data_IF_676982353648
#
_entry.id   IF_676982353648
#
_cell.length_a   1.000
_cell.length_b   1.000
_cell.length_c   1.000
_cell.angle_alpha   90.00
_cell.angle_beta   90.00
_cell.angle_gamma   90.00
#
_symmetry.space_group_name_H-M   'P 1'
#
loop_
_entity.id
_entity.type
_entity.pdbx_description
1 polymer ?
#
# COMPACT_ATOMS: atom_id res chain seq x y z
N UNK A 1 -6.36 12.61 0.24
CA UNK A 1 -5.68 11.78 1.62
C UNK A 1 -4.59 10.85 0.73
N UNK A 2 -3.39 10.98 1.44
CA UNK A 2 -2.48 10.44 0.86
C UNK A 2 -1.76 9.36 1.89
N UNK A 3 -1.53 7.98 1.45
CA UNK A 3 -1.15 7.15 2.53
C UNK A 3 -0.42 6.12 1.87
N UNK A 4 0.45 5.29 2.85
CA UNK A 4 1.37 4.33 2.59
C UNK A 4 0.80 2.86 2.22
N UNK A 5 1.12 2.29 0.97
CA UNK A 5 0.70 1.09 0.81
C UNK A 5 2.15 -0.26 1.18
N UNK A 6 1.79 -1.17 1.21
CA UNK A 6 2.74 -2.30 1.04
C UNK A 6 2.16 -3.57 0.40
N UNK A 7 2.75 -3.95 -0.67
CA UNK A 7 2.78 -5.26 -0.94
C UNK A 7 2.83 -6.74 -0.17
N UNK A 8 1.87 -7.62 0.02
CA UNK A 8 1.89 -8.67 1.21
C UNK A 8 3.06 -8.93 0.77
N UNK A 9 3.69 -9.99 -0.22
CA UNK A 9 5.32 -10.56 0.14
C UNK A 9 6.64 -9.65 0.27
N UNK A 10 6.50 -8.06 -0.09
CA UNK A 10 7.46 -7.58 0.18
C UNK A 10 7.42 -7.14 1.67
N UNK A 11 6.31 -7.14 2.34
CA UNK A 11 5.88 -6.91 4.16
C UNK A 11 6.51 -8.03 4.64
N UNK A 12 6.62 -9.21 3.89
CA UNK A 12 6.66 -10.35 4.31
C UNK A 12 8.25 -10.56 4.48
N UNK A 13 9.06 -10.37 3.60
CA UNK A 13 9.98 -10.10 3.16
C UNK A 13 10.83 -9.19 4.56
N UNK A 14 10.20 -8.00 4.56
CA UNK A 14 10.97 -7.15 5.46
C UNK A 14 10.63 -7.83 6.83
N UNK A 15 9.87 -8.36 7.13
CA UNK A 15 9.59 -9.37 8.33
C UNK A 15 10.82 -10.18 8.42
N UNK A 16 10.85 -10.50 7.86
CA UNK A 16 12.04 -11.90 7.34
C UNK A 16 13.12 -11.28 8.12
N UNK A 17 13.55 -10.30 7.32
CA UNK A 17 14.56 -9.35 8.29
C UNK A 17 15.04 -9.67 8.73
N UNK A 18 14.54 -9.35 9.97
CA UNK A 18 14.56 -9.10 11.19
C UNK A 18 14.42 -10.37 12.58
N UNK A 19 14.02 -11.29 11.58
CA UNK A 19 14.32 -12.87 12.41
C UNK A 19 15.70 -13.20 12.25
N UNK A 20 16.12 -13.25 13.65
CA UNK A 20 17.92 -13.80 13.74
C UNK A 20 18.90 -12.46 13.71
N UNK A 21 18.17 -11.57 13.56
CA UNK A 21 19.08 -10.53 12.94
C UNK A 21 18.98 -9.58 14.55
N UNK A 22 20.71 -9.44 14.96
CA UNK A 22 21.09 -8.60 15.70
C UNK A 22 20.85 -6.95 15.98
N UNK A 23 20.56 -6.86 14.21
CA UNK A 23 20.60 -5.04 14.12
C UNK A 23 19.09 -4.99 14.67
N UNK A 24 18.35 -6.20 14.48
CA UNK A 24 17.10 -5.96 14.56
C UNK A 24 16.63 -5.73 16.21
N UNK A 25 17.35 -5.95 17.05
CA UNK A 25 17.15 -6.61 18.40
C UNK A 25 16.47 -5.26 19.69
N UNK A 26 15.17 -5.01 20.01
CA UNK A 26 14.77 -4.16 20.64
C UNK A 26 14.74 -2.98 20.00
N UNK A 27 14.58 -2.90 18.32
CA UNK A 27 14.35 -1.96 17.75
C UNK A 27 12.44 -2.27 16.87
N UNK A 28 11.80 -0.79 16.64
CA UNK A 28 10.62 -0.76 15.98
C UNK A 28 11.01 -0.65 14.79
N UNK A 29 10.63 -0.74 13.63
CA UNK A 29 10.60 -1.04 12.04
C UNK A 29 8.99 -0.55 11.58
N UNK A 30 9.15 0.60 10.72
CA UNK A 30 7.81 0.40 9.81
C UNK A 30 8.17 0.13 8.35
N UNK A 31 7.20 -0.70 7.76
CA UNK A 31 7.65 -1.44 6.40
C UNK A 31 6.39 -0.75 5.84
N UNK A 32 6.86 0.12 4.22
CA UNK A 32 6.08 0.56 3.12
C UNK A 32 6.45 0.66 2.47
N UNK A 33 6.07 1.11 1.27
CA UNK A 33 6.16 1.85 0.11
C UNK A 33 7.01 3.09 0.66
N UNK A 34 8.05 3.53 -0.55
CA UNK A 34 9.16 4.77 -0.55
C UNK A 34 8.09 5.82 -0.72
N UNK A 35 7.16 5.99 -1.94
CA UNK A 35 6.47 6.81 -2.79
C UNK A 35 4.97 6.89 -1.67
N UNK A 36 4.50 7.39 -0.74
CA UNK A 36 3.53 7.37 -0.49
C UNK A 36 2.34 8.29 -1.73
N UNK A 37 1.17 7.42 -1.77
CA UNK A 37 0.08 8.18 -2.99
C UNK A 37 -1.46 8.35 -2.70
N UNK A 38 -1.90 8.93 -3.02
CA UNK A 38 -3.14 9.64 -3.19
C UNK A 38 -4.30 8.45 -3.40
N UNK A 39 -5.51 8.52 -2.87
CA UNK A 39 -6.60 7.40 -3.52
C UNK A 39 -6.85 7.62 -4.93
N UNK A 40 -7.15 8.92 -5.45
CA UNK A 40 -6.93 9.30 -6.95
C UNK A 40 -6.19 8.30 -7.83
N UNK A 41 -5.28 8.32 -7.71
CA UNK A 41 -3.35 7.96 -7.95
C UNK A 41 -3.70 6.63 -8.06
N UNK A 42 -3.91 5.87 -6.67
CA UNK A 42 -3.89 4.47 -6.37
C UNK A 42 -5.23 3.70 -7.33
N UNK A 43 -6.18 4.18 -7.24
CA UNK A 43 -7.21 3.93 -8.20
C UNK A 43 -7.18 3.34 -9.75
N UNK A 44 -6.19 5.08 -10.00
CA UNK A 44 -5.70 4.62 -11.26
C UNK A 44 -5.04 3.66 -12.09
N UNK A 45 -4.02 3.44 -11.00
CA UNK A 45 -2.91 2.20 -10.86
C UNK A 45 -3.71 0.77 -10.98
N UNK A 46 -4.70 0.36 -10.12
CA UNK A 46 -5.74 -0.09 -10.20
C UNK A 46 -6.62 -0.48 -11.83
N UNK A 47 -6.77 0.55 -12.42
CA UNK A 47 -7.77 0.59 -13.29
C UNK A 47 -6.76 -0.03 -14.74
N UNK A 48 -5.68 0.29 -14.49
CA UNK A 48 -4.66 0.67 -15.43
C UNK A 48 -4.35 -1.04 -15.52
N UNK A 49 -4.24 -1.77 -14.08
CA UNK A 49 -3.65 -3.30 -14.51
C UNK A 49 -4.86 -4.23 -15.06
N UNK A 50 -6.22 -4.00 -14.73
CA UNK A 50 -6.96 -4.48 -14.54
C UNK A 50 -7.61 -3.90 -16.43
N UNK A 51 -7.35 -3.33 -16.73
CA UNK A 51 -7.34 -2.91 -18.37
C UNK A 51 -8.92 -2.21 -17.88
N UNK A 52 -9.07 -1.82 -17.15
CA UNK A 52 -10.43 -1.05 -17.03
C UNK A 52 -10.62 0.81 -17.69
N UNK A 53 -11.32 0.39 -18.73
CA UNK A 53 -10.89 2.34 -19.27
C UNK A 53 -12.54 3.00 -19.16
N UNK A 54 -12.88 3.03 -17.97
CA UNK A 54 -14.03 3.84 -17.38
C UNK A 54 -13.56 5.26 -16.68
N UNK A 55 -14.42 6.03 -16.65
CA UNK A 55 -13.99 7.24 -15.84
C UNK A 55 -13.56 7.16 -14.30
N UNK A 56 -13.13 7.62 -13.92
CA UNK A 56 -13.13 7.82 -12.24
C UNK A 56 -13.18 9.51 -12.28
N UNK A 57 -14.37 9.54 -11.44
CA UNK A 57 -14.90 10.19 -11.00
C UNK A 57 -14.66 11.03 -9.32
N UNK A 58 -14.45 11.91 -9.11
CA UNK A 58 -14.34 12.36 -7.56
C UNK A 58 -15.80 12.68 -7.12
N UNK A 59 -16.43 12.24 -6.16
CA UNK A 59 -17.29 12.73 -5.44
C UNK A 59 -17.46 13.00 -4.42
N UNK A 60 -18.55 14.07 -4.09
CA UNK A 60 -18.70 14.37 -2.65
C UNK A 60 -19.98 13.71 -2.01
N UNK A 61 -21.09 13.04 -2.71
CA UNK A 61 -21.80 12.03 -2.40
C UNK A 61 -21.92 11.31 -1.21
N UNK A 62 -22.72 11.76 -0.48
CA UNK A 62 -22.26 10.65 1.11
C UNK A 62 -22.87 9.63 0.99
N UNK A 63 -24.39 9.15 0.23
CA UNK A 63 -24.91 8.03 -0.08
C UNK A 63 -23.66 6.65 -0.42
N UNK A 64 -23.20 7.02 -1.10
CA UNK A 64 -21.67 6.06 -1.46
C UNK A 64 -21.58 5.30 -0.38
N UNK A 65 -21.77 3.82 -0.44
CA UNK A 65 -21.33 3.38 0.75
C UNK A 65 -19.48 3.50 0.96
N UNK A 66 -19.12 3.70 -0.21
CA UNK A 66 -17.22 3.65 0.38
C UNK A 66 -16.93 5.17 1.13
N UNK A 67 -18.02 5.80 0.71
CA UNK A 67 -17.59 8.05 1.29
C UNK A 67 -18.34 7.13 3.24
N UNK A 68 -19.27 6.65 2.75
CA UNK A 68 -19.79 6.44 4.80
C UNK A 68 -19.14 5.49 5.64
N UNK A 69 -18.08 4.47 4.69
CA UNK A 69 -16.77 3.55 5.44
C UNK A 69 -15.90 5.10 5.77
N UNK A 70 -15.17 6.09 5.08
CA UNK A 70 -14.81 7.01 5.25
C UNK A 70 -14.91 7.97 6.04
N UNK A 71 -16.41 8.59 6.66
CA UNK A 71 -16.95 9.42 7.10
C UNK A 71 -16.65 9.26 8.97
N UNK A 72 -16.03 8.14 9.15
CA UNK A 72 -15.33 7.75 10.46
C UNK A 72 -13.97 8.77 10.41
N UNK A 73 -13.33 8.84 9.36
CA UNK A 73 -11.65 8.87 9.76
C UNK A 73 -11.83 10.31 9.38
N UNK A 74 -10.76 10.74 10.28
CA UNK A 74 -9.87 11.84 9.75
C UNK A 74 -9.36 12.08 8.25
N UNK A 75 -9.72 12.80 7.63
CA UNK A 75 -9.26 12.41 6.00
C UNK A 75 -8.25 13.92 6.15
N UNK A 76 -8.03 14.62 7.09
CA UNK A 76 -7.25 15.99 7.05
C UNK A 76 -5.79 15.30 7.41
N UNK A 77 -5.85 14.23 8.08
CA UNK A 77 -4.58 13.49 8.49
C UNK A 77 -3.81 12.73 7.76
N UNK A 78 -2.85 12.81 6.95
CA UNK A 78 -2.30 12.26 6.22
C UNK A 78 -1.56 11.03 6.53
N UNK A 79 -1.82 9.72 6.26
CA UNK A 79 -1.19 8.68 6.85
C UNK A 79 -0.31 7.46 6.34
N UNK A 80 0.73 8.77 6.33
CA UNK A 80 2.59 8.62 5.42
C UNK A 80 3.08 7.83 6.48
N UNK A 81 3.98 6.32 5.93
CA UNK A 81 4.93 5.80 6.97
C UNK A 81 6.29 5.60 6.30
N UNK A 82 6.77 6.69 7.33
CA UNK A 82 8.29 6.04 6.84
C UNK A 82 9.43 4.87 6.86
N UNK A 83 9.54 4.35 5.88
CA UNK A 83 10.38 3.13 6.29
C UNK A 83 11.91 2.72 5.71
N UNK A 84 12.16 4.33 5.90
CA UNK A 84 13.20 4.44 5.91
C UNK A 84 14.43 3.62 6.88
N UNK A 85 14.50 3.36 8.20
CA UNK A 85 14.96 2.75 9.58
C UNK A 85 15.39 1.56 8.96
N UNK A 86 14.26 0.82 8.24
CA UNK A 86 15.10 -1.13 7.84
C UNK A 86 15.48 -0.49 6.39
N UNK A 87 15.49 0.25 5.82
CA UNK A 87 16.36 0.34 4.57
C UNK A 87 17.91 0.34 4.63
N UNK A 88 18.13 1.30 5.88
CA UNK A 88 19.14 1.79 5.98
C UNK A 88 20.13 0.81 6.84
N UNK A 89 19.56 0.19 7.88
CA UNK A 89 19.54 -0.87 9.30
C UNK A 89 19.75 -2.29 8.53
N UNK A 90 19.17 -2.68 7.65
CA UNK A 90 18.31 -4.11 7.53
C UNK A 90 18.61 -4.26 5.94
N UNK A 91 18.63 -3.57 4.84
CA UNK A 91 18.91 -3.31 3.82
C UNK A 91 17.28 -3.75 2.79
N UNK A 92 16.48 -3.15 3.34
CA UNK A 92 15.40 -3.65 3.01
C UNK A 92 14.97 -3.30 1.66
N UNK A 93 14.48 -3.51 0.76
CA UNK A 93 13.97 -2.98 -0.72
C UNK A 93 12.55 -4.07 -1.07
N UNK A 94 11.56 -3.34 -2.05
CA UNK A 94 10.71 -4.06 -2.79
C UNK A 94 11.30 -5.24 -3.64
N UNK A 95 11.21 -6.49 -3.46
CA UNK A 95 11.75 -7.44 -4.82
C UNK A 95 10.37 -7.28 -5.73
N UNK A 96 9.04 -7.13 -5.42
CA UNK A 96 7.99 -7.04 -6.14
C UNK A 96 7.61 -5.43 -6.30
N UNK A 97 7.10 -5.18 -7.74
CA UNK A 97 7.19 -3.66 -8.08
C UNK A 97 5.28 -3.36 -7.84
N UNK A 98 5.33 -1.94 -7.55
CA UNK A 98 3.67 -1.91 -7.42
C UNK A 98 2.96 -2.56 -8.48
N UNK A 99 3.33 -2.63 -9.61
CA UNK A 99 2.38 -2.71 -11.08
C UNK A 99 2.28 -4.24 -10.77
N UNK A 100 3.32 -5.12 -10.33
CA UNK A 100 3.61 -6.34 -10.30
C UNK A 100 2.84 -7.14 -9.11
N UNK A 101 2.70 -6.43 -7.71
CA UNK A 101 1.81 -6.77 -7.23
C UNK A 101 0.35 -6.73 -7.46
N UNK A 102 -0.01 -5.48 -7.62
CA UNK A 102 -1.39 -5.29 -8.00
C UNK A 102 -1.67 -5.76 -9.12
N UNK A 103 -0.93 -6.44 -9.98
CA UNK A 103 -1.41 -7.54 -11.19
C UNK A 103 -1.63 -8.87 -10.48
N UNK A 104 -0.72 -9.57 -9.67
CA UNK A 104 -0.71 -10.60 -8.65
C UNK A 104 -1.65 -10.56 -7.97
N UNK A 105 -2.68 -9.55 -7.34
CA UNK A 105 -3.32 -9.42 -6.60
C UNK A 105 -4.73 -9.25 -7.38
N UNK A 106 -4.80 -8.83 -8.92
CA UNK A 106 -5.80 -8.70 -9.87
C UNK A 106 -6.11 -10.19 -10.28
N UNK A 107 -5.03 -10.71 -10.17
CA UNK A 107 -5.26 -12.62 -11.03
C UNK A 107 -6.12 -13.33 -9.62
N UNK A 108 -5.00 -12.87 -8.40
CA UNK A 108 -5.61 -14.02 -7.30
C UNK A 108 -6.91 -13.71 -6.82
N UNK A 109 -7.61 -12.12 -6.71
CA UNK A 109 -8.90 -11.77 -6.72
C UNK A 109 -10.35 -12.63 -7.59
N UNK A 110 -9.61 -12.70 -8.74
CA UNK A 110 -10.40 -13.11 -10.22
C UNK A 110 -10.50 -14.65 -9.72
N UNK A 111 -9.37 -15.46 -8.94
CA UNK A 111 -9.51 -17.09 -8.94
C UNK A 111 -10.74 -17.49 -8.10
N UNK A 112 -10.61 -16.62 -6.58
CA UNK A 112 -11.00 -16.37 -5.56
C UNK A 112 -12.26 -16.09 -5.89
N UNK A 113 -13.00 -15.00 -6.86
CA UNK A 113 -14.68 -14.47 -7.11
C UNK A 113 -15.30 -15.85 -7.85
#
# INVERSE_FOLDING_TARGET
>A
WITTYGYVENVAEGIALTIGNSRALKRVFNIGEVAPVNHLEWSRRIAEVLGWNGDIEISDDPTIEFAQRLSSLDLSVQFQIDSRRIREQLGFYETVTITDGLTRTAVDERVRG
#
